data_IF_692951133454
#
_entry.id   IF_692951133454
#
_cell.length_a   1.000
_cell.length_b   1.000
_cell.length_c   1.000
_cell.angle_alpha   90.00
_cell.angle_beta   90.00
_cell.angle_gamma   90.00
#
_symmetry.space_group_name_H-M   'P 1'
#
loop_
_entity.id
_entity.type
_entity.pdbx_description
1 polymer ?
#
# COMPACT_ATOMS: atom_id res chain seq x y z
N UNK A 1 0.88 -21.99 -3.29
CA UNK A 1 0.99 -20.76 -3.00
C UNK A 1 2.60 -19.98 -1.68
N UNK A 2 3.11 -19.09 -2.26
CA UNK A 2 4.63 -19.03 -1.94
C UNK A 2 3.90 -17.73 -1.07
N UNK A 3 4.96 -17.79 -0.06
CA UNK A 3 4.68 -16.45 1.27
C UNK A 3 5.33 -15.75 0.40
N UNK A 4 5.94 -14.74 -0.61
CA UNK A 4 5.88 -14.08 -1.31
C UNK A 4 4.57 -13.13 -1.64
N UNK A 5 3.69 -14.22 -2.00
CA UNK A 5 2.20 -14.23 -2.74
C UNK A 5 1.37 -13.50 -1.39
N UNK A 6 1.42 -14.24 -0.10
CA UNK A 6 0.65 -13.46 0.88
C UNK A 6 0.69 -12.61 1.57
N UNK A 7 2.34 -12.03 1.06
CA UNK A 7 3.09 -10.70 2.20
C UNK A 7 2.37 -9.72 0.62
N UNK A 8 2.63 -10.00 -0.19
CA UNK A 8 2.19 -9.08 -1.96
C UNK A 8 0.20 -8.63 -1.31
N UNK A 9 -0.46 -10.12 -0.81
CA UNK A 9 -1.65 -9.99 -0.81
C UNK A 9 -2.29 -8.95 0.63
N UNK A 10 -1.22 -8.93 1.06
CA UNK A 10 -1.44 -8.03 2.81
C UNK A 10 -0.83 -6.86 2.70
N UNK A 11 0.06 -6.74 1.62
CA UNK A 11 0.37 -5.13 1.76
C UNK A 11 -0.71 -4.58 0.66
N UNK A 12 -1.08 -5.21 -0.57
CA UNK A 12 -2.43 -4.58 -1.21
C UNK A 12 -3.73 -3.95 -0.48
N UNK A 13 -4.14 -5.00 0.56
CA UNK A 13 -4.81 -4.44 1.63
C UNK A 13 -4.57 -3.02 2.42
N UNK A 14 -3.59 -2.99 2.93
CA UNK A 14 -2.58 -1.74 3.68
C UNK A 14 -2.43 -0.86 2.65
N UNK A 15 -2.25 -0.89 1.17
CA UNK A 15 -2.67 -0.01 0.68
C UNK A 15 -3.75 0.97 0.09
N UNK A 16 -4.43 -0.02 0.05
CA UNK A 16 -6.42 0.29 -0.20
C UNK A 16 -6.71 1.15 1.26
N UNK A 17 -6.14 0.68 2.89
CA UNK A 17 -6.46 1.12 4.03
C UNK A 17 -5.53 2.41 4.17
N UNK A 18 -4.50 2.70 3.60
CA UNK A 18 -3.59 3.79 3.58
C UNK A 18 -4.64 4.81 2.42
N UNK A 19 -5.00 4.25 1.55
CA UNK A 19 -5.84 5.59 0.90
C UNK A 19 -7.25 5.89 1.62
N UNK A 20 -7.80 4.59 2.27
CA UNK A 20 -8.33 5.32 3.03
C UNK A 20 -8.78 6.09 4.48
N UNK A 21 -7.52 5.74 4.51
CA UNK A 21 -7.24 6.78 6.54
C UNK A 21 -6.91 8.01 5.59
N UNK A 22 -5.93 8.22 4.59
CA UNK A 22 -6.31 9.70 3.89
C UNK A 22 -7.22 10.39 3.11
N UNK A 23 -8.38 9.54 2.89
CA UNK A 23 -9.86 9.69 2.57
C UNK A 23 -9.12 10.38 1.16
N UNK A 24 -8.56 9.63 0.51
CA UNK A 24 -8.14 10.25 -0.97
C UNK A 24 -9.06 9.43 -1.42
N UNK A 25 -9.58 9.65 -2.69
CA UNK A 25 -10.20 9.12 -4.27
C UNK A 25 -8.95 8.59 -5.12
N UNK A 26 -9.47 7.06 -5.10
CA UNK A 26 -8.63 6.42 -6.16
C UNK A 26 -7.74 7.06 -7.14
N UNK A 27 -8.33 7.95 -7.79
CA UNK A 27 -7.05 8.60 -9.09
C UNK A 27 -6.34 9.25 -7.90
N UNK A 28 -6.81 10.56 -7.06
CA UNK A 28 -5.40 11.51 -6.04
C UNK A 28 -4.78 10.31 -5.52
N UNK A 29 -5.08 9.56 -5.58
CA UNK A 29 -3.56 8.70 -4.61
C UNK A 29 -2.78 7.99 -5.64
N UNK A 30 -3.53 7.42 -7.04
CA UNK A 30 -2.53 7.05 -8.05
C UNK A 30 -1.66 8.25 -8.22
N UNK A 31 -2.06 9.70 -8.48
CA UNK A 31 -1.76 10.76 -8.95
C UNK A 31 -0.36 11.10 -8.06
N UNK A 32 -0.43 11.22 -6.58
CA UNK A 32 0.26 11.57 -5.45
C UNK A 32 1.04 10.22 -5.97
N UNK A 33 1.10 9.03 -6.29
CA UNK A 33 2.40 8.29 -6.46
C UNK A 33 2.90 8.25 -7.78
N UNK A 34 2.39 8.92 -8.64
CA UNK A 34 3.03 9.37 -10.55
C UNK A 34 2.25 7.85 -10.77
N UNK A 35 1.53 6.73 -10.33
CA UNK A 35 1.02 5.99 -11.06
C UNK A 35 -0.32 5.75 -11.78
N UNK A 36 -0.65 5.29 -12.70
CA UNK A 36 -2.24 5.02 -13.20
C UNK A 36 -3.02 4.79 -12.97
N UNK A 37 -4.22 5.17 -12.21
CA UNK A 37 -5.02 4.50 -11.74
C UNK A 37 -5.97 2.95 -12.06
N UNK A 38 -5.62 2.85 -12.88
CA UNK A 38 -5.44 1.46 -13.75
C UNK A 38 -4.59 0.66 -12.82
N UNK A 39 -3.13 0.24 -12.87
CA UNK A 39 -2.26 0.40 -12.19
C UNK A 39 -2.71 0.16 -10.90
N UNK A 40 -3.08 1.29 -9.83
CA UNK A 40 -3.22 1.16 -8.54
C UNK A 40 -4.29 0.23 -8.15
N UNK A 41 -5.61 0.63 -9.14
CA UNK A 41 -7.17 -0.44 -9.01
C UNK A 41 -6.08 -2.16 -9.38
N UNK A 42 -5.09 -2.75 -10.28
CA UNK A 42 -4.84 -3.65 -10.39
C UNK A 42 -4.05 -3.73 -9.01
N UNK A 43 -3.29 -3.35 -8.58
CA UNK A 43 -2.46 -3.95 -7.32
C UNK A 43 -3.74 -3.89 -6.24
N UNK A 44 -4.62 -3.39 -5.85
CA UNK A 44 -5.69 -3.27 -5.09
C UNK A 44 -6.41 -4.38 -5.24
N UNK A 45 -6.94 -5.12 -6.40
CA UNK A 45 -8.01 -6.20 -6.75
C UNK A 45 -6.77 -7.10 -6.68
N UNK A 46 -5.30 -7.52 -6.51
CA UNK A 46 -4.70 -8.73 -6.73
C UNK A 46 -4.53 -9.09 -7.92
N UNK A 47 -4.66 -8.37 -8.99
CA UNK A 47 -4.65 -8.78 -10.44
C UNK A 47 -3.04 -8.40 -11.02
N UNK A 48 -2.47 -7.78 -10.30
CA UNK A 48 -1.11 -7.24 -10.03
C UNK A 48 0.05 -7.15 -8.78
N UNK A 49 0.62 -8.12 -8.78
CA UNK A 49 1.67 -8.10 -7.65
C UNK A 49 2.40 -6.83 -7.60
N UNK A 50 2.37 -6.73 -6.34
CA UNK A 50 3.14 -4.73 -6.04
C UNK A 50 4.56 -5.11 -5.77
N UNK A 51 5.25 -4.41 -7.09
CA UNK A 51 6.21 -4.53 -7.08
C UNK A 51 7.29 -3.90 -6.21
N UNK A 52 8.71 -3.63 -5.90
CA UNK A 52 9.22 -3.27 -5.25
C UNK A 52 9.73 -1.72 -5.24
N UNK A 53 8.85 -0.91 -6.43
CA UNK A 53 8.84 0.30 -7.67
C UNK A 53 7.78 0.82 -6.26
N UNK A 54 6.42 0.47 -6.20
CA UNK A 54 5.57 1.01 -5.29
C UNK A 54 6.17 1.53 -3.96
N UNK A 55 6.70 0.57 -3.25
CA UNK A 55 6.87 0.76 -2.11
C UNK A 55 8.12 1.49 -2.08
N UNK A 56 9.09 1.97 -2.89
CA UNK A 56 9.72 2.89 -3.13
C UNK A 56 9.33 4.58 -3.67
N UNK A 57 8.79 4.22 -4.12
CA UNK A 57 7.50 5.36 -4.28
C UNK A 57 6.76 6.09 -3.20
N UNK A 58 6.28 5.11 -2.14
CA UNK A 58 5.44 5.11 -1.30
C UNK A 58 7.19 5.76 -0.01
N UNK A 59 7.84 5.66 0.23
CA UNK A 59 9.07 5.46 1.04
C UNK A 59 9.41 6.82 0.61
N UNK A 60 9.73 7.17 -0.27
CA UNK A 60 10.42 8.70 -1.29
C UNK A 60 9.44 9.66 -0.83
N UNK A 61 8.05 9.75 -0.93
CA UNK A 61 7.03 10.25 -0.36
C UNK A 61 6.94 11.03 0.95
N UNK A 62 7.14 12.24 0.70
CA UNK A 62 6.99 13.20 1.64
C UNK A 62 6.13 12.48 2.69
N UNK A 63 4.95 13.24 2.02
CA UNK A 63 3.54 12.49 2.98
C UNK A 63 2.78 11.05 3.26
N UNK A 64 3.99 10.02 2.98
CA UNK A 64 3.78 8.61 2.96
C UNK A 64 4.71 8.12 3.84
N UNK A 65 5.85 8.62 3.93
CA UNK A 65 6.87 7.90 4.18
C UNK A 65 7.04 7.00 5.76
N UNK A 66 5.96 7.33 6.42
CA UNK A 66 5.81 7.86 7.51
C UNK A 66 4.99 6.34 8.07
N UNK A 67 3.95 6.09 7.10
CA UNK A 67 3.38 4.83 6.62
C UNK A 67 4.01 3.31 5.81
N UNK A 68 5.38 3.77 5.32
CA UNK A 68 5.78 2.53 4.35
C UNK A 68 6.24 1.82 6.17
N UNK A 69 6.62 2.04 6.47
CA UNK A 69 7.08 0.89 7.71
C UNK A 69 5.97 -0.38 8.25
N UNK A 70 4.65 0.25 8.11
CA UNK A 70 3.39 -0.22 8.69
C UNK A 70 3.10 -1.42 6.96
N UNK A 71 2.88 -0.74 5.99
CA UNK A 71 2.87 -0.83 4.81
C UNK A 71 3.37 -1.94 4.08
N UNK A 72 4.54 -2.10 4.58
CA UNK A 72 5.63 -2.99 4.29
C UNK A 72 5.61 -4.53 5.47
N UNK A 73 5.66 -4.06 6.60
CA UNK A 73 5.42 -5.24 8.23
C UNK A 73 3.97 -5.61 8.00
N UNK A 74 2.82 -4.37 8.44
CA UNK A 74 1.78 -4.83 8.89
C UNK A 74 1.99 -4.63 10.48
N UNK A 75 3.08 -4.54 10.94
CA UNK A 75 3.43 -3.94 12.40
C UNK A 75 2.73 -2.81 12.47
N UNK A 76 1.53 -2.27 12.79
CA UNK A 76 1.58 -1.33 13.38
C UNK A 76 2.18 -0.72 14.68
N UNK A 77 2.90 -0.34 14.70
CA UNK A 77 3.75 0.23 15.82
C UNK A 77 2.80 0.86 16.99
N UNK A 78 1.84 0.83 16.36
CA UNK A 78 0.57 1.25 17.10
C UNK A 78 -1.00 0.55 17.12
N UNK A 79 -0.66 -0.63 16.85
CA UNK A 79 -1.55 -1.29 17.20
C UNK A 79 -1.25 -2.87 17.58
N UNK A 80 -0.51 -3.07 18.84
CA UNK A 80 -0.90 -4.43 19.91
C UNK A 80 -1.96 -3.74 20.81
N UNK A 81 -3.29 -4.24 19.95
CA UNK A 81 -4.30 -4.00 20.89
C UNK A 81 -5.66 -4.68 20.24
N UNK A 82 -6.44 -5.75 20.06
CA UNK A 82 -7.31 -6.36 19.74
C UNK A 82 -7.21 -7.65 19.29
N UNK A 83 -6.84 -8.68 20.35
CA UNK A 83 -7.85 -9.84 20.17
C UNK A 83 -6.73 -10.85 21.20
#
# INVERSE_FOLDING_TARGET
MTEINLLNHHAAKRLRQLREQLSLSRPKFADLLGIPPTTLKNYELGYREIGGGLFLLIANHPGLTQYTGWLMTGINANQQQGA
#
